data_IF_236234350192
#
_entry.id   IF_236234350192
#
_cell.length_a   1.000
_cell.length_b   1.000
_cell.length_c   1.000
_cell.angle_alpha   90.00
_cell.angle_beta   90.00
_cell.angle_gamma   90.00
#
_symmetry.space_group_name_H-M   'P 1'
#
loop_
_entity.id
_entity.type
_entity.pdbx_description
1 polymer ?
#
# COMPACT_ATOMS: atom_id res chain seq x y z
N UNK A 1 -40.66 -46.94 47.48
CA UNK A 1 -40.73 -48.17 48.28
C UNK A 1 -39.98 -49.05 47.31
N UNK A 2 -38.66 -49.23 47.55
CA UNK A 2 -37.89 -50.45 47.42
C UNK A 2 -37.74 -51.50 46.26
N UNK A 3 -36.16 -51.09 45.54
CA UNK A 3 -35.18 -51.89 45.92
C UNK A 3 -34.82 -53.37 45.74
N UNK A 4 -34.00 -53.46 44.96
CA UNK A 4 -32.91 -54.87 44.86
C UNK A 4 -33.55 -55.92 43.48
N UNK A 5 -32.98 -56.76 43.15
CA UNK A 5 -31.52 -56.76 42.68
C UNK A 5 -31.20 -58.08 42.02
N UNK A 6 -30.30 -58.38 41.09
CA UNK A 6 -29.26 -59.55 40.67
C UNK A 6 -29.49 -60.54 39.90
N UNK A 7 -29.16 -61.00 38.67
CA UNK A 7 -28.19 -61.45 38.05
C UNK A 7 -28.17 -62.16 36.94
N UNK A 8 -27.07 -62.12 36.01
CA UNK A 8 -26.26 -62.76 35.26
C UNK A 8 -26.74 -64.40 34.29
N UNK A 9 -26.69 -64.07 33.03
CA UNK A 9 -25.62 -64.62 32.44
C UNK A 9 -25.51 -64.93 30.53
N UNK A 10 -24.92 -65.32 30.04
CA UNK A 10 -24.75 -65.20 28.52
C UNK A 10 -25.14 -65.59 27.76
N UNK A 11 -24.82 -65.93 26.58
CA UNK A 11 -24.91 -66.79 25.24
C UNK A 11 -25.29 -65.85 23.91
N UNK A 12 -24.22 -65.96 22.88
CA UNK A 12 -24.18 -66.98 21.64
C UNK A 12 -24.94 -65.94 20.34
N UNK A 13 -24.24 -65.79 19.26
CA UNK A 13 -24.96 -64.69 18.14
C UNK A 13 -24.73 -66.20 16.97
N UNK A 14 -25.76 -65.82 16.51
CA UNK A 14 -26.17 -66.90 14.66
C UNK A 14 -25.62 -66.03 13.85
N UNK A 15 -24.80 -66.63 12.41
CA UNK A 15 -25.12 -65.77 11.65
C UNK A 15 -25.83 -66.88 10.21
N UNK A 16 -26.58 -66.40 9.06
CA UNK A 16 -26.58 -66.30 7.89
C UNK A 16 -27.40 -65.40 6.65
N UNK A 17 -27.28 -65.35 5.61
CA UNK A 17 -26.90 -66.11 4.53
C UNK A 17 -26.84 -64.77 3.05
N UNK A 18 -26.14 -65.25 2.29
CA UNK A 18 -26.04 -64.06 0.81
C UNK A 18 -27.13 -64.89 -0.12
N UNK A 19 -27.82 -64.19 -0.74
CA UNK A 19 -28.42 -64.41 -2.28
C UNK A 19 -28.03 -63.10 -3.24
N UNK A 20 -27.48 -63.58 -4.22
CA UNK A 20 -27.44 -63.20 -5.81
C UNK A 20 -28.14 -62.75 -6.34
N UNK A 21 -28.75 -61.83 -7.63
CA UNK A 21 -28.13 -62.11 -8.70
C UNK A 21 -28.81 -60.76 -9.73
N UNK A 22 -27.94 -59.82 -10.72
CA UNK A 22 -27.81 -60.02 -11.77
C UNK A 22 -27.74 -58.57 -12.55
N UNK A 23 -26.62 -58.15 -13.15
CA UNK A 23 -26.64 -58.03 -14.25
C UNK A 23 -27.35 -57.43 -15.35
N UNK A 24 -27.15 -56.62 -16.40
CA UNK A 24 -25.94 -56.57 -16.78
C UNK A 24 -26.00 -55.38 -18.17
N UNK A 25 -25.79 -54.15 -17.87
CA UNK A 25 -25.99 -52.92 -18.91
C UNK A 25 -25.09 -51.93 -19.14
N UNK A 26 -23.95 -52.30 -19.55
CA UNK A 26 -22.93 -51.04 -20.46
C UNK A 26 -21.71 -52.04 -20.54
N UNK A 27 -21.28 -52.79 -21.32
CA UNK A 27 -20.89 -53.58 -22.07
C UNK A 27 -21.41 -52.97 -23.88
N UNK A 28 -20.00 -52.59 -23.92
CA UNK A 28 -19.55 -51.48 -25.79
C UNK A 28 -19.57 -50.14 -25.46
N UNK A 29 -18.58 -49.22 -24.98
CA UNK A 29 -17.64 -49.26 -25.70
C UNK A 29 -16.08 -49.64 -25.31
N UNK A 30 -15.18 -50.42 -25.09
CA UNK A 30 -13.93 -50.56 -24.80
C UNK A 30 -12.76 -50.07 -26.03
N UNK A 31 -11.86 -49.08 -25.69
CA UNK A 31 -10.68 -48.24 -26.19
C UNK A 31 -9.91 -48.10 -25.38
N UNK A 32 -9.64 -48.67 -24.33
CA UNK A 32 -7.87 -48.48 -23.54
C UNK A 32 -7.68 -50.49 -23.50
N UNK A 33 -6.91 -51.16 -24.23
CA UNK A 33 -5.77 -51.83 -23.57
C UNK A 33 -4.74 -51.83 -23.22
N UNK A 34 -4.59 -52.10 -21.81
CA UNK A 34 -3.40 -52.05 -21.27
C UNK A 34 -2.57 -53.05 -22.25
N UNK A 35 -0.96 -52.23 -22.47
CA UNK A 35 -0.01 -53.61 -23.23
C UNK A 35 0.47 -54.62 -22.82
N UNK A 36 0.05 -55.51 -22.87
CA UNK A 36 0.91 -57.03 -23.54
C UNK A 36 2.18 -56.96 -22.47
N UNK A 37 2.78 -56.91 -21.43
CA UNK A 37 4.04 -57.97 -21.09
C UNK A 37 4.52 -57.10 -19.53
N UNK A 38 4.98 -58.24 -18.66
CA UNK A 38 5.42 -58.17 -17.01
C UNK A 38 6.21 -56.99 -17.11
N UNK A 39 5.88 -55.77 -16.06
CA UNK A 39 7.05 -55.22 -15.05
C UNK A 39 6.39 -55.22 -13.70
N UNK A 40 6.92 -55.58 -12.89
CA UNK A 40 6.99 -56.11 -11.78
C UNK A 40 6.18 -54.82 -10.87
N UNK A 41 5.51 -55.38 -10.74
CA UNK A 41 4.51 -53.76 -9.47
C UNK A 41 3.92 -54.88 -8.51
N UNK A 42 4.08 -55.06 -7.52
CA UNK A 42 3.00 -56.03 -6.46
C UNK A 42 2.13 -55.03 -6.18
N UNK A 43 0.79 -55.19 -6.45
CA UNK A 43 -0.35 -54.59 -5.56
C UNK A 43 -0.37 -54.64 -4.22
N UNK A 44 -0.74 -53.73 -3.25
CA UNK A 44 -0.99 -53.19 -1.96
C UNK A 44 -2.00 -54.44 -1.35
N UNK A 45 -2.45 -55.53 -2.11
CA UNK A 45 -3.35 -56.85 -1.60
C UNK A 45 -2.90 -57.55 -1.27
N UNK A 46 -1.45 -57.98 -1.74
CA UNK A 46 -0.74 -59.41 -1.54
C UNK A 46 0.31 -59.31 -0.25
N UNK A 47 0.08 -57.80 0.72
CA UNK A 47 0.88 -57.99 1.29
C UNK A 47 0.44 -58.25 2.91
N UNK A 48 -1.19 -58.47 2.90
CA UNK A 48 -1.76 -59.09 4.07
C UNK A 48 -2.42 -59.88 4.27
N UNK A 49 -1.41 -61.36 4.00
CA UNK A 49 -2.50 -62.83 4.04
C UNK A 49 -0.98 -63.41 4.50
N UNK A 50 0.59 -62.71 4.67
CA UNK A 50 1.56 -63.78 5.24
C UNK A 50 2.69 -63.45 6.26
N UNK A 51 2.48 -62.66 7.19
CA UNK A 51 2.87 -62.52 8.90
C UNK A 51 2.30 -62.58 9.88
N UNK A 52 2.78 -63.36 10.70
CA UNK A 52 2.70 -63.55 12.35
C UNK A 52 2.58 -61.84 13.05
N UNK A 53 1.68 -62.04 14.12
CA UNK A 53 1.33 -60.59 15.09
C UNK A 53 2.96 -60.20 15.68
N UNK A 54 3.59 -59.57 15.17
CA UNK A 54 4.92 -58.33 16.11
C UNK A 54 4.32 -58.65 17.43
N UNK A 55 5.09 -58.70 18.95
CA UNK A 55 4.58 -58.23 20.15
C UNK A 55 4.79 -56.87 20.39
N UNK A 56 4.05 -56.40 21.25
CA UNK A 56 4.20 -55.18 21.26
C UNK A 56 5.20 -54.59 22.06
N UNK A 57 5.95 -54.06 21.83
CA UNK A 57 6.95 -53.30 22.40
C UNK A 57 6.90 -51.42 22.77
N UNK A 58 6.47 -51.08 24.00
CA UNK A 58 5.70 -49.79 24.47
C UNK A 58 6.51 -49.03 23.84
N UNK A 59 6.18 -47.20 23.59
CA UNK A 59 6.68 -46.46 22.92
C UNK A 59 7.85 -46.32 23.86
N UNK A 60 9.40 -46.40 22.54
CA UNK A 60 10.56 -45.73 23.20
C UNK A 60 10.28 -44.11 23.56
N UNK A 61 10.79 -43.96 24.54
CA UNK A 61 10.50 -42.15 24.88
C UNK A 61 12.04 -41.51 23.87
N UNK A 62 11.00 -40.76 23.27
CA UNK A 62 11.97 -39.91 22.47
C UNK A 62 13.59 -39.29 23.42
N UNK A 63 14.50 -39.38 23.23
CA UNK A 63 15.66 -39.09 23.42
C UNK A 63 16.02 -37.65 23.23
N UNK A 64 16.38 -36.36 23.63
CA UNK A 64 16.60 -35.34 23.12
C UNK A 64 17.66 -35.50 22.03
N UNK A 65 18.16 -35.19 20.90
CA UNK A 65 19.46 -34.79 19.82
C UNK A 65 20.52 -34.36 20.80
N UNK A 66 21.42 -34.68 21.23
CA UNK A 66 22.62 -34.42 21.31
C UNK A 66 23.74 -34.61 20.57
N UNK A 67 23.40 -34.79 19.41
CA UNK A 67 24.69 -34.58 18.42
C UNK A 67 25.40 -33.69 18.28
N UNK A 68 26.69 -33.16 18.32
CA UNK A 68 27.62 -32.44 17.94
C UNK A 68 27.96 -32.91 16.79
N UNK A 69 28.11 -32.15 15.60
CA UNK A 69 27.93 -32.70 14.12
C UNK A 69 29.96 -33.59 14.06
N UNK A 70 30.25 -34.52 13.76
CA UNK A 70 31.08 -34.89 13.24
C UNK A 70 32.03 -34.60 11.96
N UNK A 71 33.56 -33.98 12.54
CA UNK A 71 33.44 -34.02 10.70
C UNK A 71 33.76 -34.47 9.47
N UNK A 72 33.61 -35.86 9.77
CA UNK A 72 33.37 -36.94 8.97
C UNK A 72 32.25 -37.22 8.09
N UNK A 73 31.24 -36.48 8.56
CA UNK A 73 29.86 -36.59 8.06
C UNK A 73 29.07 -34.71 8.34
N UNK A 74 29.42 -33.95 7.54
CA UNK A 74 28.51 -32.49 7.26
C UNK A 74 27.51 -32.91 7.31
N UNK A 75 26.37 -32.39 8.36
CA UNK A 75 24.89 -32.37 7.70
C UNK A 75 24.98 -32.09 6.55
N UNK A 76 23.90 -32.85 6.11
CA UNK A 76 23.43 -32.34 4.27
C UNK A 76 22.72 -31.23 4.59
N UNK A 77 22.94 -29.89 3.97
CA UNK A 77 22.26 -29.10 3.79
C UNK A 77 21.46 -29.00 3.16
N UNK A 78 19.90 -29.48 3.11
CA UNK A 78 18.77 -29.48 1.61
C UNK A 78 18.49 -28.28 1.55
N UNK A 79 19.45 -27.55 1.05
CA UNK A 79 19.20 -25.81 1.11
C UNK A 79 17.81 -25.82 -0.23
N UNK A 80 16.83 -25.16 0.58
CA UNK A 80 15.50 -24.76 0.52
C UNK A 80 15.69 -23.86 -0.48
N UNK A 81 16.63 -23.29 -1.02
CA UNK A 81 16.54 -22.86 -2.79
C UNK A 81 16.09 -21.44 -2.39
N UNK A 82 16.18 -20.95 -0.93
CA UNK A 82 15.96 -19.46 -0.63
C UNK A 82 16.82 -19.07 0.94
N UNK A 83 18.39 -18.84 0.83
CA UNK A 83 19.20 -18.39 1.64
C UNK A 83 19.26 -16.92 1.90
N UNK A 84 18.46 -16.51 2.00
CA UNK A 84 18.53 -15.07 2.61
C UNK A 84 19.89 -14.57 3.83
N UNK A 85 20.98 -14.22 2.95
CA UNK A 85 21.94 -13.71 3.98
C UNK A 85 21.39 -12.56 4.75
N UNK A 86 21.56 -12.89 5.95
CA UNK A 86 21.38 -11.37 6.80
C UNK A 86 22.60 -10.53 6.87
N UNK A 87 22.58 -9.38 5.61
CA UNK A 87 23.35 -8.27 5.53
C UNK A 87 23.58 -7.03 6.47
N UNK A 88 24.60 -6.66 6.57
CA UNK A 88 24.46 -5.30 7.66
C UNK A 88 23.68 -4.23 6.33
N UNK A 89 22.73 -3.31 6.44
CA UNK A 89 22.23 -2.25 5.76
C UNK A 89 23.37 -0.94 5.32
N UNK A 90 24.24 -1.35 5.74
CA UNK A 90 25.49 -0.01 5.02
C UNK A 90 26.74 -0.92 5.32
N UNK A 91 26.37 -2.09 4.91
CA UNK A 91 28.22 -2.93 4.34
C UNK A 91 28.30 -2.46 3.16
N UNK A 92 29.04 -2.30 3.10
CA UNK A 92 30.45 -1.96 1.29
C UNK A 92 30.21 -3.32 0.52
N UNK A 93 30.07 -3.07 -0.88
CA UNK A 93 29.83 -4.18 -2.39
C UNK A 93 31.31 -4.64 -2.11
N UNK A 94 31.24 -6.11 -2.33
CA UNK A 94 33.23 -6.21 -2.44
C UNK A 94 33.70 -5.45 -3.73
N UNK A 95 34.94 -5.87 -2.97
CA UNK A 95 35.82 -4.66 -4.32
C UNK A 95 35.25 -5.22 -5.83
N UNK A 96 35.09 -3.95 -6.62
CA UNK A 96 34.83 -4.36 -8.03
C UNK A 96 33.12 -4.63 -8.47
N UNK A 97 32.04 -4.81 -7.80
CA UNK A 97 31.04 -4.92 -7.60
C UNK A 97 30.06 -3.63 -7.52
N UNK A 98 29.13 -3.13 -8.48
CA UNK A 98 28.50 -2.34 -7.96
C UNK A 98 26.99 -2.58 -7.07
N UNK A 99 26.75 -2.05 -5.95
CA UNK A 99 25.47 -2.35 -5.36
C UNK A 99 24.74 -1.94 -6.25
N UNK A 100 23.37 -2.77 -6.67
CA UNK A 100 22.15 -2.68 -6.72
C UNK A 100 21.56 -2.96 -5.99
N UNK A 101 20.88 -2.23 -5.08
CA UNK A 101 20.19 -2.38 -3.99
C UNK A 101 18.42 -1.51 -4.11
N UNK A 102 17.64 -2.27 -4.16
CA UNK A 102 16.35 -2.02 -3.80
C UNK A 102 15.98 -1.42 -2.14
N UNK A 103 15.40 -0.63 -1.59
CA UNK A 103 14.71 0.00 -0.35
C UNK A 103 13.25 0.27 -0.59
N UNK A 104 12.81 -1.09 0.00
CA UNK A 104 11.32 -0.66 0.58
C UNK A 104 10.49 -0.33 1.40
N UNK A 105 10.24 1.03 1.70
CA UNK A 105 10.05 1.36 3.19
C UNK A 105 8.15 0.74 3.26
N UNK A 106 8.04 0.11 4.19
CA UNK A 106 6.81 -0.59 4.57
C UNK A 106 5.90 0.69 5.90
N UNK A 107 4.53 1.30 5.30
CA UNK A 107 4.24 2.11 6.55
C UNK A 107 2.97 1.09 6.71
N UNK A 108 2.37 1.33 7.88
CA UNK A 108 1.07 0.13 8.28
C UNK A 108 0.18 1.73 8.04
N UNK A 109 -0.80 1.15 7.82
CA UNK A 109 -2.13 2.13 7.84
C UNK A 109 -2.52 1.84 8.82
N UNK A 110 -2.50 2.73 10.18
CA UNK A 110 -2.86 2.32 11.34
C UNK A 110 -4.57 2.15 11.48
N UNK A 111 -5.52 1.88 12.11
CA UNK A 111 -7.10 1.63 12.23
C UNK A 111 -7.53 3.37 12.26
N UNK A 112 -8.01 3.46 11.41
CA UNK A 112 -9.12 4.23 10.83
C UNK A 112 -9.25 5.03 9.66
N UNK A 113 -10.01 5.34 8.89
CA UNK A 113 -10.80 6.08 7.72
C UNK A 113 -10.45 5.84 6.03
N UNK A 114 -11.36 5.03 6.00
CA UNK A 114 -12.26 4.76 4.70
C UNK A 114 -13.15 4.33 4.99
N UNK A 115 -14.00 4.91 5.56
CA UNK A 115 -15.64 4.82 5.36
C UNK A 115 -16.27 5.34 3.67
N UNK A 116 -15.86 4.14 2.93
CA UNK A 116 -16.95 4.18 1.66
C UNK A 116 -18.15 4.58 2.58
N UNK A 117 -19.04 5.70 1.44
CA UNK A 117 -19.96 5.20 1.70
C UNK A 117 -20.81 4.51 2.28
N UNK A 118 -20.88 4.01 3.18
CA UNK A 118 -22.07 3.16 3.41
C UNK A 118 -23.41 2.98 2.51
N UNK A 119 -23.29 2.38 1.98
CA UNK A 119 -24.65 2.05 1.40
C UNK A 119 -25.24 1.03 2.19
N UNK A 120 -26.74 1.98 2.33
CA UNK A 120 -27.83 1.61 3.15
C UNK A 120 -27.34 0.48 3.90
N UNK A 121 -27.26 0.75 5.80
CA UNK A 121 -27.50 -0.90 6.81
C UNK A 121 -28.33 -1.74 6.33
N UNK A 122 -27.92 -2.91 6.01
CA UNK A 122 -29.50 -3.79 6.14
C UNK A 122 -29.33 -3.82 7.38
N UNK A 123 -30.64 -4.07 7.80
CA UNK A 123 -31.75 -3.72 8.74
C UNK A 123 -31.16 -5.23 9.89
N UNK A 124 -31.46 -5.07 10.95
CA UNK A 124 -30.64 -5.74 11.99
C UNK A 124 -30.65 -7.55 11.30
N UNK A 125 -30.07 -8.46 11.86
CA UNK A 125 -30.48 -9.51 11.53
C UNK A 125 -30.62 -10.23 12.73
N UNK A 126 -32.08 -10.17 13.39
CA UNK A 126 -33.02 -11.21 14.29
C UNK A 126 -32.40 -12.29 13.92
N UNK A 127 -31.81 -13.21 14.63
CA UNK A 127 -31.79 -14.46 15.61
C UNK A 127 -32.15 -15.38 14.65
N UNK A 128 -32.41 -16.00 13.80
CA UNK A 128 -32.93 -17.38 12.98
C UNK A 128 -31.96 -18.07 12.90
N UNK A 129 -31.91 -19.48 13.54
CA UNK A 129 -31.47 -20.83 13.35
C UNK A 129 -32.41 -21.35 12.45
N UNK A 130 -32.20 -21.16 11.22
CA UNK A 130 -33.26 -22.23 10.00
C UNK A 130 -32.13 -23.24 9.12
N UNK A 131 -32.28 -23.84 9.72
CA UNK A 131 -31.01 -25.00 8.58
C UNK A 131 -31.44 -24.89 7.19
N UNK A 132 -30.44 -24.14 6.20
CA UNK A 132 -30.65 -24.17 4.78
C UNK A 132 -31.08 -25.95 4.29
N UNK A 133 -32.39 -26.01 3.63
CA UNK A 133 -32.78 -27.08 3.14
C UNK A 133 -31.42 -27.37 1.67
N UNK A 134 -31.79 -29.04 1.39
CA UNK A 134 -30.36 -29.26 0.22
C UNK A 134 -31.58 -29.25 -0.99
N UNK A 135 -31.38 -28.35 -1.43
CA UNK A 135 -32.16 -28.59 -3.07
C UNK A 135 -32.33 -26.91 -3.46
N UNK A 136 -31.60 -26.00 -3.19
CA UNK A 136 -31.65 -24.49 -4.58
C UNK A 136 -30.18 -24.85 -5.30
N UNK A 137 -31.20 -25.47 -6.68
CA UNK A 137 -30.52 -25.15 -7.64
C UNK A 137 -30.19 -24.13 -8.48
N UNK A 138 -29.32 -23.52 -9.31
CA UNK A 138 -29.07 -21.90 -9.01
C UNK A 138 -30.22 -21.60 -10.23
N UNK A 139 -30.67 -20.58 -10.13
CA UNK A 139 -31.73 -19.57 -10.92
C UNK A 139 -31.79 -19.83 -12.26
N UNK A 140 -32.92 -20.04 -12.68
CA UNK A 140 -33.00 -20.31 -14.04
C UNK A 140 -33.13 -18.80 -14.91
N UNK A 141 -32.86 -18.35 -14.73
CA UNK A 141 -32.05 -16.85 -15.55
C UNK A 141 -30.99 -16.22 -15.86
N UNK A 142 -30.12 -16.82 -17.21
CA UNK A 142 -28.91 -16.82 -17.63
C UNK A 142 -28.44 -15.15 -17.22
N UNK A 143 -29.42 -14.26 -17.15
CA UNK A 143 -29.04 -12.81 -17.12
C UNK A 143 -28.78 -12.19 -15.31
N UNK A 144 -29.23 -13.21 -14.71
CA UNK A 144 -29.11 -13.17 -13.01
C UNK A 144 -28.05 -13.66 -12.32
N UNK A 145 -27.29 -14.44 -13.26
CA UNK A 145 -25.81 -15.13 -12.85
C UNK A 145 -24.48 -13.95 -12.54
N UNK A 146 -24.35 -14.01 -11.67
CA UNK A 146 -23.23 -13.10 -11.51
C UNK A 146 -21.81 -13.53 -11.99
N UNK A 147 -21.41 -12.95 -13.37
CA UNK A 147 -20.55 -13.24 -14.60
C UNK A 147 -18.87 -13.38 -13.17
N UNK A 148 -19.01 -12.79 -12.68
CA UNK A 148 -17.90 -12.48 -11.37
C UNK A 148 -18.46 -12.90 -10.13
N UNK A 149 -17.32 -13.80 -9.25
CA UNK A 149 -17.33 -14.32 -8.30
C UNK A 149 -17.28 -13.09 -7.84
N UNK A 150 -18.05 -12.96 -5.97
CA UNK A 150 -18.04 -11.42 -5.26
C UNK A 150 -16.37 -11.94 -4.80
N UNK A 151 -15.73 -10.61 -5.52
CA UNK A 151 -14.54 -10.05 -4.71
C UNK A 151 -14.61 -10.27 -3.24
N UNK A 152 -14.11 -11.20 -2.41
CA UNK A 152 -14.10 -11.52 -1.36
C UNK A 152 -13.11 -10.20 -0.90
N UNK A 153 -13.08 -8.70 -0.31
CA UNK A 153 -12.72 -7.93 0.04
C UNK A 153 -11.77 -9.01 1.49
N UNK A 154 -10.43 -9.18 0.89
CA UNK A 154 -9.64 -9.79 1.64
C UNK A 154 -9.45 -9.36 3.22
N UNK A 155 -10.14 -10.04 4.12
CA UNK A 155 -10.13 -9.87 5.15
C UNK A 155 -8.43 -9.54 5.97
N UNK A 156 -8.72 -8.00 6.17
CA UNK A 156 -7.02 -7.73 6.79
C UNK A 156 -7.11 -8.44 7.98
N UNK A 157 -5.34 -8.49 7.89
CA UNK A 157 -4.73 -9.26 8.63
C UNK A 157 -4.29 -8.96 10.44
N UNK A 158 -4.53 -8.27 10.85
CA UNK A 158 -4.36 -7.31 11.62
C UNK A 158 -5.29 -7.88 12.76
N UNK A 159 -6.36 -9.07 12.36
CA UNK A 159 -6.60 -9.55 13.76
C UNK A 159 -6.37 -10.70 14.51
N UNK A 160 -5.08 -10.86 13.56
CA UNK A 160 -4.59 -12.16 13.57
C UNK A 160 -2.82 -11.64 14.00
N UNK A 161 -2.64 -11.16 13.79
CA UNK A 161 -1.10 -10.60 13.88
C UNK A 161 -1.09 -9.12 14.72
N UNK A 162 -2.29 -8.26 14.78
CA UNK A 162 -1.78 -7.45 15.67
C UNK A 162 -1.82 -5.56 14.79
N UNK A 163 -2.03 -4.85 14.88
CA UNK A 163 -1.87 -3.61 14.19
C UNK A 163 -0.64 -2.85 14.18
N UNK A 164 0.44 -3.70 13.43
CA UNK A 164 1.45 -3.16 13.33
C UNK A 164 2.57 -3.93 12.22
N UNK A 165 3.80 -3.66 11.79
CA UNK A 165 3.98 -4.55 11.15
C UNK A 165 5.01 -5.76 11.58
N UNK A 166 4.51 -7.06 11.64
CA UNK A 166 4.51 -8.00 12.53
C UNK A 166 5.76 -8.91 11.52
N UNK A 167 6.77 -9.91 12.09
CA UNK A 167 8.04 -10.06 11.26
C UNK A 167 7.24 -11.25 10.42
N UNK A 168 6.09 -11.63 11.06
CA UNK A 168 5.29 -12.36 9.26
C UNK A 168 5.13 -11.49 8.03
N UNK A 169 4.68 -10.26 8.76
CA UNK A 169 4.77 -8.99 7.41
C UNK A 169 5.70 -9.23 6.93
N UNK A 170 6.62 -8.98 7.26
CA UNK A 170 7.89 -8.37 6.66
C UNK A 170 8.70 -10.36 6.25
N UNK A 171 8.38 -11.31 6.63
CA UNK A 171 8.79 -12.36 6.10
C UNK A 171 7.77 -12.73 4.74
N UNK A 172 6.50 -12.22 4.32
CA UNK A 172 5.92 -12.55 3.67
C UNK A 172 6.11 -11.52 2.46
N UNK A 173 6.62 -10.35 3.02
CA UNK A 173 6.86 -9.43 1.85
C UNK A 173 8.24 -9.72 0.93
N UNK A 174 9.24 -10.78 2.00
CA UNK A 174 10.14 -10.73 1.53
C UNK A 174 10.47 -11.98 0.91
N UNK A 175 9.54 -12.80 0.82
CA UNK A 175 8.89 -14.49 -0.27
C UNK A 175 8.45 -13.30 -1.21
N UNK A 176 7.29 -12.54 -1.28
CA UNK A 176 6.79 -11.67 -2.52
C UNK A 176 7.87 -11.04 -3.20
N UNK A 177 8.97 -10.61 -2.47
CA UNK A 177 10.48 -9.98 -3.80
C UNK A 177 10.69 -11.35 -4.52
N UNK A 178 11.01 -12.27 -3.19
CA UNK A 178 11.88 -13.01 -4.28
C UNK A 178 11.22 -14.15 -5.29
N UNK A 179 10.32 -14.18 -5.56
CA UNK A 179 8.99 -13.95 -6.68
C UNK A 179 9.25 -13.89 -8.02
N UNK A 180 9.63 -12.09 -7.85
CA UNK A 180 10.01 -11.41 -9.22
C UNK A 180 11.61 -11.63 -9.89
N UNK A 181 11.46 -11.94 -10.96
CA UNK A 181 12.76 -12.20 -12.27
C UNK A 181 13.52 -11.54 -11.37
N UNK A 182 14.89 -12.16 -11.58
CA UNK A 182 16.27 -11.51 -10.52
C UNK A 182 17.01 -11.22 -12.12
N UNK A 183 18.20 -10.45 -11.90
CA UNK A 183 18.91 -10.41 -13.06
C UNK A 183 19.82 -11.64 -13.35
N UNK A 184 20.57 -11.69 -14.69
CA UNK A 184 21.08 -12.80 -15.01
C UNK A 184 22.65 -13.03 -14.69
N UNK A 185 22.56 -14.01 -14.04
CA UNK A 185 23.67 -13.92 -13.03
C UNK A 185 24.33 -13.70 -11.98
N UNK A 186 22.86 -12.53 -11.38
CA UNK A 186 23.01 -12.71 -9.97
C UNK A 186 23.27 -13.16 -8.90
N UNK A 187 23.84 -12.93 -7.93
CA UNK A 187 24.40 -13.70 -6.50
C UNK A 187 23.21 -13.79 -5.88
N UNK A 188 23.09 -14.63 -4.64
CA UNK A 188 22.24 -15.50 -3.81
C UNK A 188 21.59 -13.75 -3.41
N UNK A 189 19.98 -14.03 -3.16
CA UNK A 189 19.59 -12.98 -2.76
C UNK A 189 19.65 -12.56 -0.92
N UNK A 190 20.09 -11.91 -1.01
CA UNK A 190 20.64 -11.16 0.73
C UNK A 190 19.07 -10.27 0.68
N UNK A 191 19.32 -9.78 1.66
CA UNK A 191 18.19 -9.13 2.65
C UNK A 191 17.89 -8.75 4.16
N UNK A 192 17.90 -7.24 3.96
CA UNK A 192 18.04 -6.54 5.92
C UNK A 192 17.05 -5.98 6.00
N UNK A 193 16.51 -5.47 6.91
CA UNK A 193 15.75 -4.66 8.06
C UNK A 193 15.92 -4.14 9.17
N UNK A 194 15.19 -2.62 9.20
CA UNK A 194 15.48 -2.16 10.39
C UNK A 194 14.29 -1.27 10.78
N UNK A 195 13.74 -1.72 11.93
CA UNK A 195 12.46 -0.31 12.20
C UNK A 195 12.40 1.16 12.73
N UNK A 196 11.97 1.85 11.82
CA UNK A 196 12.71 3.42 12.00
C UNK A 196 11.85 4.29 12.98
N UNK A 197 10.67 3.54 12.94
CA UNK A 197 10.03 4.25 14.29
C UNK A 197 9.61 3.61 16.16
N UNK A 198 9.48 2.24 15.81
CA UNK A 198 9.36 1.71 17.03
C UNK A 198 9.78 0.01 17.01
N UNK A 199 10.77 -0.17 18.00
CA UNK A 199 11.18 -1.91 17.88
C UNK A 199 10.38 -2.38 18.06
N UNK A 200 9.28 -2.58 19.23
CA UNK A 200 8.29 -3.43 19.56
C UNK A 200 7.16 -3.61 18.71
N UNK A 201 6.86 -2.19 18.40
CA UNK A 201 5.22 -2.43 17.41
C UNK A 201 5.49 -1.37 16.39
N UNK A 202 6.75 -1.32 15.26
CA UNK A 202 7.04 -0.62 14.14
C UNK A 202 5.55 -0.29 13.33
N UNK A 203 5.61 0.63 13.22
CA UNK A 203 4.47 1.39 11.95
C UNK A 203 5.43 1.53 10.58
N UNK A 204 6.56 1.56 11.15
CA UNK A 204 7.52 1.53 9.54
C UNK A 204 8.52 0.88 9.51
N UNK A 205 8.79 -0.22 8.72
CA UNK A 205 9.65 -0.43 8.33
C UNK A 205 10.43 -0.26 7.18
N UNK A 206 11.68 0.07 7.38
CA UNK A 206 12.80 -0.25 5.86
C UNK A 206 13.64 -1.22 5.77
N UNK A 207 12.98 -2.06 4.78
CA UNK A 207 14.18 -3.35 4.33
C UNK A 207 14.71 -3.07 2.98
N UNK A 208 16.05 -3.39 2.82
CA UNK A 208 17.06 -3.19 1.75
C UNK A 208 16.98 -4.78 1.13
N UNK A 209 17.28 -4.94 -0.22
CA UNK A 209 17.08 -6.10 -1.31
C UNK A 209 18.04 -5.99 -1.76
N UNK A 210 18.31 -6.99 -1.97
CA UNK A 210 19.51 -7.08 -2.95
C UNK A 210 19.97 -8.31 -3.97
N UNK A 211 19.77 -9.09 -5.21
CA UNK A 211 19.69 -7.58 -5.90
C UNK A 211 18.68 -7.48 -6.33
N UNK A 212 18.25 -5.79 -6.92
CA UNK A 212 17.09 -5.31 -7.46
C UNK A 212 16.58 -6.01 -8.76
N UNK A 213 15.33 -6.15 -8.54
CA UNK A 213 14.47 -7.32 -9.63
C UNK A 213 14.82 -6.67 -10.60
N UNK A 214 14.96 -7.70 -12.01
CA UNK A 214 15.71 -7.20 -13.37
C UNK A 214 15.10 -6.24 -13.90
N UNK A 215 15.33 -5.00 -14.18
CA UNK A 215 14.61 -3.97 -14.82
C UNK A 215 14.56 -4.12 -16.25
N UNK A 216 15.19 -5.50 -16.61
CA UNK A 216 14.79 -5.83 -18.44
C UNK A 216 13.51 -6.57 -18.21
N UNK A 217 12.92 -7.06 -17.55
CA UNK A 217 11.83 -7.57 -17.02
C UNK A 217 11.01 -7.23 -16.66
N UNK A 218 10.67 -6.26 -16.03
CA UNK A 218 10.24 -5.35 -14.94
C UNK A 218 10.66 -4.26 -14.26
N UNK A 219 10.29 -2.77 -14.99
CA UNK A 219 11.02 -1.99 -14.35
C UNK A 219 10.78 -1.27 -12.99
N UNK A 220 11.18 -0.41 -12.26
CA UNK A 220 10.52 -0.02 -11.28
C UNK A 220 9.77 0.58 -10.82
N UNK A 221 8.90 1.56 -12.07
CA UNK A 221 7.92 2.16 -12.59
C UNK A 221 6.59 0.92 -12.14
N UNK A 222 6.99 0.25 -13.02
CA UNK A 222 6.14 -1.23 -13.06
C UNK A 222 6.13 -1.90 -12.28
N UNK A 223 7.42 -1.78 -11.38
CA UNK A 223 6.94 -2.91 -10.30
C UNK A 223 6.30 -2.26 -9.01
N UNK A 224 6.35 -1.30 -8.88
CA UNK A 224 5.55 0.28 -8.12
C UNK A 224 4.19 0.07 -8.22
N UNK A 225 3.90 -0.55 -9.86
CA UNK A 225 2.24 -0.45 -9.83
C UNK A 225 1.58 -2.08 -10.12
N UNK A 226 2.57 -3.11 -9.78
CA UNK A 226 2.24 -4.56 -9.68
C UNK A 226 1.32 -5.19 -9.03
N UNK A 227 0.34 -6.04 -9.75
CA UNK A 227 -0.69 -6.10 -8.82
C UNK A 227 -0.12 -7.17 -7.61
N UNK A 228 0.46 -7.59 -7.73
CA UNK A 228 0.71 -8.70 -6.33
C UNK A 228 1.46 -7.73 -5.11
N UNK A 229 2.17 -6.64 -5.16
CA UNK A 229 2.32 -5.47 -4.60
C UNK A 229 0.80 -4.79 -3.69
N UNK A 230 0.15 -4.68 -4.66
CA UNK A 230 -1.24 -3.92 -4.10
C UNK A 230 -1.88 -4.88 -3.54
N UNK A 231 -1.93 -5.98 -4.06
CA UNK A 231 -2.81 -7.53 -2.98
C UNK A 231 -2.04 -7.30 -1.41
N UNK A 232 -0.55 -8.06 -1.47
CA UNK A 232 0.09 -7.31 -0.35
C UNK A 232 -0.34 -6.09 0.45
N UNK A 233 -0.54 -5.09 0.06
CA UNK A 233 -0.98 -3.67 0.73
C UNK A 233 -2.13 -3.61 1.34
N UNK A 234 -2.84 -4.33 0.56
CA UNK A 234 -4.01 -4.55 1.06
C UNK A 234 -4.38 -5.74 2.36
N UNK A 235 -3.87 -6.88 2.21
CA UNK A 235 -4.02 -8.19 3.01
C UNK A 235 -3.42 -7.90 4.60
N UNK A 236 -2.20 -7.00 4.09
CA UNK A 236 -1.36 -6.65 5.39
C UNK A 236 -1.82 -5.06 6.05
N UNK A 237 -3.08 -4.29 5.26
CA UNK A 237 -2.69 -3.10 5.56
C UNK A 237 -1.38 -2.41 5.64
N UNK A 238 -0.63 -2.32 4.78
CA UNK A 238 0.24 -1.18 4.80
C UNK A 238 0.51 -0.68 3.62
N UNK A 239 1.17 0.33 2.90
CA UNK A 239 1.92 0.90 1.75
C UNK A 239 2.87 0.30 2.16
N UNK A 240 3.25 -0.07 0.52
CA UNK A 240 4.56 0.15 0.19
C UNK A 240 5.28 1.06 -0.82
N UNK A 241 6.47 1.37 -0.37
CA UNK A 241 7.28 2.50 -1.05
C UNK A 241 8.54 2.32 -1.68
N UNK A 242 8.78 1.89 -2.64
CA UNK A 242 9.83 1.57 -3.49
C UNK A 242 11.10 2.23 -4.22
N UNK A 243 12.41 2.67 -3.67
CA UNK A 243 13.14 3.15 -4.37
C UNK A 243 14.65 2.75 -4.40
N UNK A 244 15.15 3.03 -5.20
CA UNK A 244 16.33 2.80 -5.41
C UNK A 244 17.58 3.36 -4.08
N UNK A 245 18.38 2.56 -4.07
CA UNK A 245 19.07 2.99 -2.72
C UNK A 245 20.35 4.12 -3.42
N UNK A 246 20.18 4.76 -3.74
CA UNK A 246 21.31 5.79 -4.74
C UNK A 246 21.46 6.85 -2.78
N UNK A 247 22.86 7.48 -3.22
CA UNK A 247 22.70 8.28 -2.19
C UNK A 247 21.71 9.57 -2.49
N UNK A 248 21.46 9.83 -3.53
CA UNK A 248 20.19 11.51 -3.29
C UNK A 248 18.99 10.83 -2.86
N UNK A 249 18.65 9.26 -2.57
CA UNK A 249 17.42 9.05 -1.70
C UNK A 249 17.52 9.77 -0.37
N UNK A 250 18.52 9.71 -0.04
CA UNK A 250 19.31 10.09 1.78
C UNK A 250 19.12 11.74 1.67
N UNK A 251 19.69 12.39 0.90
CA UNK A 251 19.79 13.74 0.58
C UNK A 251 19.31 14.32 -0.59
N UNK A 252 17.81 14.63 -0.12
CA UNK A 252 17.12 15.75 -1.13
C UNK A 252 17.65 16.98 -1.02
N UNK A 253 17.84 17.75 -2.14
CA UNK A 253 18.00 19.21 -1.95
C UNK A 253 17.23 20.13 -2.40
N UNK A 254 15.91 19.68 -2.64
CA UNK A 254 14.67 20.45 -3.28
C UNK A 254 13.46 19.71 -2.86
N UNK A 255 12.65 20.31 -2.13
CA UNK A 255 11.38 19.96 -1.39
C UNK A 255 10.16 20.67 -1.81
N UNK A 256 9.28 20.04 -3.18
CA UNK A 256 8.27 20.86 -3.68
C UNK A 256 6.64 20.61 -2.70
N UNK A 257 6.05 21.27 -2.58
CA UNK A 257 4.49 20.99 -2.28
C UNK A 257 3.40 21.77 -2.98
N UNK A 258 2.41 21.01 -2.93
CA UNK A 258 1.11 21.67 -3.40
C UNK A 258 0.69 22.27 -1.64
N UNK A 259 -0.27 23.16 -1.90
CA UNK A 259 -0.62 23.60 -0.87
C UNK A 259 -2.19 23.25 -0.31
N UNK A 260 -3.10 23.47 -1.12
CA UNK A 260 -4.52 22.66 -0.81
C UNK A 260 -4.23 21.51 -0.61
N UNK A 261 -5.31 20.51 0.46
CA UNK A 261 -5.18 19.39 0.92
C UNK A 261 -3.38 18.49 0.95
N UNK A 262 -2.51 19.63 1.12
CA UNK A 262 -1.31 18.68 1.42
C UNK A 262 -0.58 19.53 2.52
N UNK A 263 -0.32 20.95 2.09
CA UNK A 263 0.24 21.93 3.19
C UNK A 263 -0.74 21.89 4.66
N UNK A 264 -2.25 22.63 3.72
CA UNK A 264 -3.13 22.96 4.39
C UNK A 264 -4.17 21.58 4.41
N UNK A 265 -4.95 21.78 5.17
CA UNK A 265 -6.21 20.40 5.02
C UNK A 265 -7.83 21.15 4.09
N UNK A 266 -7.45 22.25 4.10
CA UNK A 266 -9.31 22.77 3.32
C UNK A 266 -8.93 22.64 1.83
N UNK A 267 -9.44 23.19 0.97
CA UNK A 267 -9.49 23.61 -0.52
C UNK A 267 -9.44 25.29 -0.42
N UNK A 268 -8.84 26.18 -0.76
CA UNK A 268 -9.10 27.50 -0.09
C UNK A 268 -10.07 28.02 -1.24
N UNK A 269 -10.56 27.61 -2.42
CA UNK A 269 -11.64 28.44 -2.95
C UNK A 269 -13.05 28.15 -2.58
N UNK A 270 -13.04 27.01 -2.08
CA UNK A 270 -14.39 26.23 -1.48
C UNK A 270 -14.59 27.11 0.09
N UNK A 271 -13.22 26.65 0.72
CA UNK A 271 -12.85 27.99 1.85
C UNK A 271 -13.67 29.41 1.86
N UNK A 272 -12.86 29.93 0.99
CA UNK A 272 -13.21 30.98 0.50
C UNK A 272 -15.25 31.60 0.18
N UNK A 273 -15.37 30.62 -0.85
CA UNK A 273 -16.99 30.29 -0.93
C UNK A 273 -17.62 30.30 -0.27
N UNK A 274 -17.76 29.52 1.03
CA UNK A 274 -18.19 29.28 2.41
C UNK A 274 -18.51 30.54 3.51
N UNK A 275 -17.05 30.86 3.25
CA UNK A 275 -16.86 32.14 4.37
C UNK A 275 -17.79 33.57 3.84
N UNK A 276 -17.71 33.56 2.19
CA UNK A 276 -18.51 34.63 1.78
C UNK A 276 -20.20 34.37 2.01
N UNK A 277 -21.28 35.61 2.67
CA UNK A 277 -22.24 34.91 2.93
C UNK A 277 -22.97 35.97 1.77
N UNK A 278 -22.54 36.52 0.97
CA UNK A 278 -23.36 36.95 -0.45
C UNK A 278 -22.60 36.66 -1.63
N UNK A 279 -22.96 36.34 -2.49
CA UNK A 279 -24.73 35.79 -2.66
C UNK A 279 -25.01 33.99 -2.12
N UNK A 280 -25.72 34.50 -1.68
CA UNK A 280 -25.50 33.28 -0.58
C UNK A 280 -25.50 31.50 -1.70
N UNK A 281 -25.90 31.76 -2.97
CA UNK A 281 -25.51 30.63 -3.81
C UNK A 281 -23.98 30.43 -4.27
N UNK A 282 -23.35 31.00 -3.73
CA UNK A 282 -21.93 31.36 -3.99
C UNK A 282 -21.25 30.06 -4.02
N UNK A 283 -21.40 29.29 -2.65
CA UNK A 283 -20.76 27.95 -1.99
C UNK A 283 -21.06 26.94 -3.16
N UNK A 284 -22.62 27.13 -3.41
CA UNK A 284 -23.17 25.82 -4.26
C UNK A 284 -22.75 25.81 -5.94
N UNK A 285 -22.21 27.03 -6.09
CA UNK A 285 -22.05 27.27 -7.91
C UNK A 285 -20.38 27.29 -7.94
N UNK A 286 -19.38 27.55 -7.17
CA UNK A 286 -18.26 27.05 -6.84
C UNK A 286 -18.37 25.35 -6.57
N UNK A 287 -19.01 24.64 -5.79
CA UNK A 287 -19.01 23.15 -5.80
C UNK A 287 -19.23 22.74 -7.03
N UNK A 288 -20.30 23.13 -7.83
CA UNK A 288 -20.93 22.48 -9.08
C UNK A 288 -19.53 22.54 -10.19
N UNK A 289 -19.18 24.05 -10.17
CA UNK A 289 -17.64 24.18 -11.14
C UNK A 289 -17.02 23.06 -10.79
N UNK A 290 -16.57 22.80 -9.35
CA UNK A 290 -15.41 22.05 -9.02
C UNK A 290 -15.83 20.79 -9.09
N UNK A 291 -17.15 20.30 -8.85
CA UNK A 291 -17.50 18.69 -9.20
C UNK A 291 -17.58 18.72 -11.21
N UNK A 292 -18.01 19.92 -11.93
CA UNK A 292 -17.54 19.61 -13.23
C UNK A 292 -15.72 19.04 -13.71
N UNK A 293 -14.84 20.11 -12.94
CA UNK A 293 -13.81 19.60 -13.16
C UNK A 293 -13.32 18.72 -12.64
N UNK A 294 -13.15 17.99 -11.49
CA UNK A 294 -13.38 16.70 -10.85
C UNK A 294 -13.79 15.13 -12.16
N UNK A 295 -15.32 15.86 -12.54
CA UNK A 295 -15.42 14.56 -13.43
C UNK A 295 -14.98 14.72 -15.04
N UNK A 296 -13.83 15.31 -15.50
CA UNK A 296 -13.14 15.81 -16.42
C UNK A 296 -14.03 16.80 -17.31
N UNK A 297 -15.13 17.29 -17.31
CA UNK A 297 -15.96 18.15 -17.75
C UNK A 297 -15.22 19.63 -18.43
N UNK A 298 -14.42 19.98 -17.46
CA UNK A 298 -13.63 21.41 -17.40
C UNK A 298 -12.08 21.23 -17.58
N UNK A 299 -11.36 21.36 -18.69
CA UNK A 299 -10.21 21.50 -17.98
C UNK A 299 -9.49 22.55 -16.68
N UNK A 300 -8.51 22.34 -15.98
CA UNK A 300 -8.18 23.14 -15.05
C UNK A 300 -8.03 24.37 -14.86
N UNK A 301 -7.55 24.97 -15.71
CA UNK A 301 -7.81 26.03 -16.13
C UNK A 301 -8.45 27.40 -16.40
N UNK A 302 -9.80 26.29 -17.33
CA UNK A 302 -11.22 26.97 -17.50
C UNK A 302 -11.88 27.00 -16.08
N UNK A 303 -11.80 25.49 -15.49
CA UNK A 303 -12.28 25.63 -14.27
C UNK A 303 -12.05 26.48 -13.17
N UNK A 304 -10.81 26.97 -12.72
CA UNK A 304 -10.10 28.16 -11.75
C UNK A 304 -10.48 29.52 -12.83
N UNK A 305 -10.52 29.52 -13.91
CA UNK A 305 -10.94 30.99 -14.34
C UNK A 305 -12.44 31.33 -13.76
N UNK A 306 -13.47 30.39 -14.38
CA UNK A 306 -15.34 30.37 -14.28
C UNK A 306 -14.91 30.32 -12.52
N UNK A 307 -14.08 30.04 -11.47
CA UNK A 307 -14.53 30.19 -9.80
C UNK A 307 -14.08 31.31 -9.47
N UNK A 308 -12.81 31.96 -10.08
CA UNK A 308 -12.06 33.50 -10.10
C UNK A 308 -13.22 34.46 -10.23
N UNK A 309 -13.97 34.28 -11.75
CA UNK A 309 -14.84 34.86 -11.84
C UNK A 309 -16.42 35.34 -10.86
N UNK A 310 -17.00 33.82 -10.30
CA UNK A 310 -17.69 34.17 -9.45
C UNK A 310 -17.37 35.20 -8.33
N UNK A 311 -15.99 35.10 -8.02
CA UNK A 311 -15.47 35.76 -6.84
C UNK A 311 -15.47 37.60 -6.92
N UNK A 312 -15.99 37.82 -8.42
CA UNK A 312 -15.66 39.28 -8.56
C UNK A 312 -16.76 40.15 -7.26
N UNK A 313 -16.53 41.15 -7.34
CA UNK A 313 -16.55 42.65 -6.60
C UNK A 313 -16.55 42.38 -4.73
N UNK A 314 -15.85 41.02 -4.59
CA UNK A 314 -15.39 40.63 -3.31
C UNK A 314 -14.49 41.19 -2.61
N UNK A 315 -14.54 41.53 -1.49
CA UNK A 315 -13.88 42.63 -0.95
C UNK A 315 -12.29 41.34 -0.60
N UNK A 316 -11.05 42.17 -0.74
CA UNK A 316 -9.51 41.49 -0.88
C UNK A 316 -9.30 41.32 0.83
N UNK A 317 -9.92 42.06 1.41
CA UNK A 317 -9.71 41.54 2.74
C UNK A 317 -10.13 40.14 3.09
N UNK A 318 -10.95 39.39 2.34
CA UNK A 318 -11.08 38.05 2.33
C UNK A 318 -9.93 37.13 2.81
N UNK A 319 -8.68 37.49 2.17
CA UNK A 319 -7.72 36.45 1.86
C UNK A 319 -6.98 37.17 4.10
N UNK A 320 -7.21 37.95 4.56
CA UNK A 320 -6.83 38.16 5.57
C UNK A 320 -7.73 37.49 6.94
N UNK A 321 -9.17 37.37 6.36
CA UNK A 321 -10.51 36.35 7.25
C UNK A 321 -9.92 35.11 7.24
N UNK A 322 -9.34 34.66 6.11
CA UNK A 322 -8.87 33.07 5.95
C UNK A 322 -7.69 32.54 6.68
N UNK A 323 -6.64 33.59 6.89
CA UNK A 323 -5.58 32.85 7.46
C UNK A 323 -6.20 32.34 8.82
N UNK A 324 -6.97 32.91 9.77
CA UNK A 324 -6.58 32.19 11.13
C UNK A 324 -8.09 31.07 10.84
N UNK A 325 -8.14 30.36 10.14
CA UNK A 325 -9.06 29.60 9.51
C UNK A 325 -8.73 28.71 8.84
N UNK A 326 -7.24 29.04 8.34
CA UNK A 326 -6.73 27.65 7.91
C UNK A 326 -6.10 26.25 8.84
N UNK A 327 -6.15 25.44 8.56
CA UNK A 327 -5.48 24.59 9.41
C UNK A 327 -4.62 23.81 8.81
N UNK A 328 -3.19 24.04 9.49
CA UNK A 328 -1.59 22.87 8.66
C UNK A 328 -2.00 21.80 8.62
N UNK A 329 -1.68 21.32 7.87
CA UNK A 329 -1.69 19.55 7.64
C UNK A 329 -0.53 19.32 9.13
N UNK A 330 -1.17 18.78 10.05
CA UNK A 330 -0.03 17.86 11.25
C UNK A 330 1.36 17.55 10.54
N UNK A 331 2.13 17.48 11.44
CA UNK A 331 3.77 18.01 10.77
C UNK A 331 4.44 18.72 9.59
N UNK A 332 3.32 19.26 8.91
CA UNK A 332 4.30 20.21 7.66
C UNK A 332 4.73 21.22 8.71
N UNK A 333 4.79 22.06 9.90
CA UNK A 333 5.96 22.75 10.58
C UNK A 333 7.06 22.05 11.14
N UNK A 334 7.08 20.97 11.38
CA UNK A 334 8.04 20.13 12.15
C UNK A 334 8.93 19.84 10.59
N UNK A 335 8.55 19.27 9.63
CA UNK A 335 9.25 19.01 8.47
C UNK A 335 9.76 20.04 7.55
N UNK A 336 8.51 21.08 7.40
CA UNK A 336 9.56 22.38 7.34
C UNK A 336 11.13 23.13 7.77
N UNK A 337 10.68 22.47 9.15
CA UNK A 337 11.91 22.78 10.08
C UNK A 337 12.91 21.75 9.81
N UNK A 338 12.71 20.48 10.01
CA UNK A 338 13.99 19.10 9.81
C UNK A 338 14.30 19.54 8.07
N UNK A 339 13.82 19.80 7.22
CA UNK A 339 14.43 20.24 5.84
C UNK A 339 15.60 21.03 5.61
N UNK A 340 14.69 22.43 6.42
CA UNK A 340 15.91 23.73 6.57
C UNK A 340 17.02 23.41 7.17
N UNK A 341 16.98 22.63 8.36
CA UNK A 341 18.32 22.07 9.33
C UNK A 341 18.97 21.58 8.57
N UNK A 342 18.67 20.42 7.75
CA UNK A 342 19.50 19.82 6.67
C UNK A 342 19.77 20.44 5.30
N UNK A 343 19.62 21.70 5.16
CA UNK A 343 19.75 22.86 4.14
C UNK A 343 19.18 22.62 2.87
N UNK A 344 18.03 21.84 3.05
CA UNK A 344 17.14 21.66 1.67
C UNK A 344 16.44 22.84 1.44
N UNK A 345 16.33 22.97 0.39
CA UNK A 345 15.37 23.83 -0.26
C UNK A 345 14.07 23.85 -0.28
N UNK A 346 13.05 24.37 -0.44
CA UNK A 346 11.31 24.39 -0.28
C UNK A 346 10.62 25.15 -1.08
N UNK A 347 10.06 24.78 -1.47
CA UNK A 347 9.13 25.44 -1.98
C UNK A 347 7.22 25.19 -2.02
N UNK A 348 6.58 26.15 -2.34
CA UNK A 348 4.80 25.97 -2.35
C UNK A 348 4.29 25.82 -3.88
N UNK A 349 3.75 25.07 -4.98
CA UNK A 349 3.09 25.08 -5.84
C UNK A 349 2.03 25.53 -5.74
N UNK A 350 0.86 26.24 -5.88
CA UNK A 350 -0.18 26.25 -5.60
C UNK A 350 -1.33 26.30 -6.22
N UNK A 351 -2.38 26.01 -7.05
CA UNK A 351 -3.17 26.52 -7.65
C UNK A 351 -4.36 27.35 -7.25
N UNK A 352 -4.59 27.70 -6.02
CA UNK A 352 -4.52 28.80 -5.29
C UNK A 352 -4.26 30.12 -5.42
N UNK A 353 -4.35 30.92 -4.51
CA UNK A 353 -4.10 32.73 -4.82
C UNK A 353 -2.27 32.70 -3.68
N UNK A 354 -2.01 33.62 -4.78
CA UNK A 354 -0.81 34.27 -3.84
C UNK A 354 -0.59 34.83 -3.06
N UNK A 355 -1.58 35.76 -2.82
CA UNK A 355 -1.69 36.12 -1.14
C UNK A 355 -1.44 35.36 -0.07
N UNK A 356 -2.08 34.36 -0.56
CA UNK A 356 -2.50 33.28 1.28
C UNK A 356 -1.28 32.05 0.92
N UNK A 357 -0.78 32.02 -0.25
CA UNK A 357 0.05 31.05 -0.42
C UNK A 357 1.54 31.73 0.28
N UNK A 358 1.67 33.25 -0.27
CA UNK A 358 2.69 33.70 0.40
C UNK A 358 2.76 34.69 1.75
N UNK A 359 1.87 34.19 2.39
CA UNK A 359 1.69 33.88 3.94
C UNK A 359 1.71 32.80 4.72
N UNK A 360 1.19 31.85 4.10
CA UNK A 360 1.59 30.63 4.75
C UNK A 360 3.21 29.98 4.57
N UNK A 361 3.56 30.81 3.04
CA UNK A 361 5.00 29.88 3.16
C UNK A 361 6.00 30.99 4.10
N UNK A 362 5.49 32.78 4.34
CA UNK A 362 6.45 33.11 5.28
C UNK A 362 6.00 32.40 6.72
N UNK A 363 4.72 32.21 7.10
CA UNK A 363 4.74 31.39 8.76
C UNK A 363 5.71 29.83 9.12
N UNK A 364 5.41 29.26 7.67
CA UNK A 364 6.19 28.11 7.68
C UNK A 364 7.81 28.49 7.16
N UNK A 365 8.18 29.63 6.54
CA UNK A 365 9.66 29.71 6.51
C UNK A 365 9.76 29.29 4.91
N UNK A 366 9.05 28.75 4.14
CA UNK A 366 9.46 28.15 2.80
C UNK A 366 10.14 29.00 2.04
N UNK A 367 11.18 28.75 1.42
CA UNK A 367 12.17 29.61 0.31
C UNK A 367 11.11 30.27 -0.69
N UNK A 368 10.43 29.19 -1.36
CA UNK A 368 9.81 29.83 -2.44
C UNK A 368 8.41 29.78 -2.45
N UNK A 369 7.77 30.50 -2.90
CA UNK A 369 5.91 30.47 -2.89
C UNK A 369 5.14 30.57 -4.63
N UNK A 370 5.13 30.18 -5.04
CA UNK A 370 4.61 30.75 -6.72
C UNK A 370 2.50 30.15 -6.30
N UNK A 371 1.81 31.05 -6.53
CA UNK A 371 0.33 30.65 -7.10
C UNK A 371 -0.34 31.85 -8.37
N UNK A 372 -1.54 31.52 -8.06
CA UNK A 372 -2.43 32.26 -9.28
C UNK A 372 -2.56 33.47 -8.31
N UNK A 373 -1.99 35.14 -9.28
CA UNK A 373 -2.28 35.99 -9.25
C UNK A 373 -3.29 36.68 -9.65
N UNK A 374 -4.68 36.93 -8.35
CA UNK A 374 -6.02 38.04 -9.12
C UNK A 374 -5.85 39.00 -8.68
N UNK A 375 -6.47 39.94 -9.99
CA UNK A 375 -6.44 41.60 -10.06
C UNK A 375 -7.34 42.13 -9.12
N UNK A 376 -6.77 42.62 -8.33
CA UNK A 376 -7.81 43.64 -7.22
C UNK A 376 -7.49 44.97 -7.55
N UNK A 377 -8.84 46.08 -7.53
CA UNK A 377 -9.56 46.95 -7.97
C UNK A 377 -9.93 47.89 -6.72
N UNK A 378 -9.84 48.67 -6.63
CA UNK A 378 -10.22 50.02 -5.74
C UNK A 378 -10.79 48.89 -3.91
N UNK A 379 -9.53 48.08 -3.63
CA UNK A 379 -10.09 46.83 -2.61
C UNK A 379 -10.81 45.51 -2.58
N UNK A 380 -11.25 45.48 -4.04
CA UNK A 380 -12.19 44.25 -4.71
C UNK A 380 -11.42 43.68 -5.98
N UNK A 381 -11.65 42.10 -5.63
CA UNK A 381 -11.64 41.30 -6.80
C UNK A 381 -12.02 41.55 -7.80
N UNK A 382 -11.64 41.84 -9.07
CA UNK A 382 -11.97 41.93 -10.23
C UNK A 382 -12.65 41.17 -10.68
N UNK A 383 -12.84 39.90 -10.36
CA UNK A 383 -12.86 38.26 -11.28
C UNK A 383 -12.24 37.91 -12.05
N UNK A 384 -10.69 38.44 -12.33
CA UNK A 384 -9.98 38.26 -13.34
C UNK A 384 -8.45 37.75 -12.87
N UNK A 385 -7.48 36.88 -13.85
CA UNK A 385 -6.33 36.82 -12.90
C UNK A 385 -4.97 36.69 -13.81
N UNK A 386 -3.97 37.24 -13.19
CA UNK A 386 -2.77 37.84 -14.22
C UNK A 386 -1.83 36.62 -14.62
N UNK A 387 -1.21 36.75 -15.51
CA UNK A 387 -0.37 35.87 -16.24
C UNK A 387 -0.51 34.53 -16.11
N UNK A 388 0.56 33.41 -16.51
CA UNK A 388 0.00 32.39 -16.54
C UNK A 388 -0.37 31.60 -15.15
N UNK A 389 -1.78 30.87 -15.34
CA UNK A 389 -2.16 30.19 -14.40
C UNK A 389 -1.34 29.08 -13.65
N UNK A 390 -1.23 29.03 -12.60
CA UNK A 390 -0.24 27.46 -12.03
C UNK A 390 -0.96 26.02 -11.91
N UNK A 391 -1.33 25.88 -13.13
CA UNK A 391 -1.89 24.38 -13.49
C UNK A 391 -0.68 23.46 -13.46
N UNK A 392 -1.20 22.33 -14.02
CA UNK A 392 -0.69 20.72 -13.86
C UNK A 392 1.02 21.25 -14.58
N UNK A 393 0.89 21.89 -16.17
CA UNK A 393 2.36 21.90 -16.97
C UNK A 393 2.94 23.28 -16.00
N UNK A 394 2.76 24.29 -15.59
CA UNK A 394 3.27 25.26 -14.52
C UNK A 394 4.07 24.88 -13.27
N UNK A 395 3.37 23.76 -12.35
CA UNK A 395 3.99 23.25 -12.04
C UNK A 395 4.87 22.50 -11.85
N UNK A 396 4.62 21.71 -12.86
CA UNK A 396 6.57 21.14 -13.40
C UNK A 396 6.90 21.84 -13.74
N UNK A 397 7.15 23.18 -14.57
CA UNK A 397 7.97 24.21 -15.18
C UNK A 397 8.73 24.69 -13.90
N UNK A 398 7.82 25.37 -12.93
CA UNK A 398 8.66 25.86 -11.49
C UNK A 398 9.19 24.94 -10.88
N UNK A 399 8.95 23.57 -10.40
CA UNK A 399 9.96 22.54 -10.14
C UNK A 399 11.15 22.98 -10.62
N UNK A 400 11.09 22.75 -12.12
CA UNK A 400 12.60 22.49 -13.17
C UNK A 400 13.49 23.80 -12.85
N UNK A 401 12.76 25.13 -13.13
CA UNK A 401 13.15 26.57 -12.99
C UNK A 401 13.76 26.65 -11.25
N UNK A 402 12.88 26.10 -10.49
CA UNK A 402 13.49 26.39 -8.77
C UNK A 402 15.06 24.94 -9.19
N UNK A 403 14.64 24.01 -9.30
CA UNK A 403 16.10 23.29 -9.61
C UNK A 403 17.06 23.66 -10.40
N UNK A 404 16.78 24.19 -11.36
CA UNK A 404 17.84 25.28 -12.39
C UNK A 404 18.88 25.96 -11.61
N UNK A 405 17.66 26.69 -10.78
CA UNK A 405 18.40 27.99 -10.09
C UNK A 405 18.97 27.75 -9.11
N UNK A 406 18.88 26.51 -8.56
CA UNK A 406 19.46 26.13 -7.06
C UNK A 406 20.65 25.15 -7.29
N UNK A 407 20.60 24.90 -8.74
CA UNK A 407 21.81 24.32 -8.89
C UNK A 407 21.62 22.16 -8.25
N UNK A 408 19.69 22.34 -8.79
CA UNK A 408 19.94 20.86 -7.63
C UNK A 408 19.53 20.24 -8.96
N UNK A 409 19.99 18.69 -9.30
CA UNK A 409 19.70 17.90 -10.14
C UNK A 409 18.22 17.22 -9.44
N UNK A 410 17.18 17.47 -10.75
CA UNK A 410 15.82 16.70 -10.32
C UNK A 410 15.89 15.47 -9.98
N UNK A 411 17.11 14.45 -10.16
CA UNK A 411 16.69 13.22 -8.74
C UNK A 411 16.96 13.58 -7.14
N UNK A 412 17.47 14.76 -7.03
CA UNK A 412 17.31 15.28 -5.65
C UNK A 412 16.17 16.09 -5.20
N UNK A 413 15.36 16.46 -6.40
CA UNK A 413 13.96 17.19 -5.92
C UNK A 413 12.81 15.75 -5.48
N UNK A 414 12.10 16.43 -4.95
CA UNK A 414 11.18 15.49 -4.15
C UNK A 414 9.88 16.24 -4.56
N UNK A 415 9.37 15.75 -4.97
CA UNK A 415 7.39 16.44 -4.77
C UNK A 415 6.49 16.02 -4.01
N UNK A 416 5.61 16.78 -3.60
CA UNK A 416 4.49 16.38 -2.63
C UNK A 416 3.44 16.91 -3.28
N UNK A 417 2.04 16.36 -3.40
CA UNK A 417 1.15 16.63 -3.72
C UNK A 417 -0.22 15.53 -3.65
N UNK A 418 -1.13 15.91 -3.47
CA UNK A 418 -2.45 14.74 -3.60
C UNK A 418 -3.30 14.92 -4.78
N UNK A 419 -3.17 15.78 -5.62
CA UNK A 419 -4.54 16.43 -6.70
C UNK A 419 -3.61 15.75 -8.09
N UNK A 420 -4.59 15.57 -9.22
CA UNK A 420 -4.60 15.49 -10.36
C UNK A 420 -3.26 16.20 -11.13
N UNK A 421 -3.78 17.64 -10.32
CA UNK A 421 -3.27 18.53 -11.16
C UNK A 421 -1.44 18.28 -10.79
N UNK A 422 -1.01 17.90 -10.03
CA UNK A 422 0.22 17.65 -9.45
C UNK A 422 1.02 16.50 -10.24
N UNK A 423 0.48 15.49 -10.63
CA UNK A 423 0.81 14.61 -11.63
C UNK A 423 2.11 14.52 -12.73
N UNK A 424 2.22 15.63 -13.37
CA UNK A 424 3.18 16.24 -14.04
C UNK A 424 4.66 16.71 -13.26
N UNK A 425 4.22 17.32 -11.64
CA UNK A 425 5.59 17.95 -11.13
C UNK A 425 5.82 16.31 -10.40
N UNK A 426 4.61 15.65 -9.58
CA UNK A 426 5.63 14.37 -9.49
C UNK A 426 6.42 13.67 -10.00
N UNK A 427 5.77 13.34 -11.35
CA UNK A 427 6.34 12.52 -12.26
C UNK A 427 7.66 13.13 -13.00
N UNK A 428 8.01 14.40 -12.44
CA UNK A 428 8.99 14.75 -12.88
C UNK A 428 10.65 15.20 -12.12
N UNK A 429 9.68 14.73 -10.83
CA UNK A 429 10.59 15.05 -9.53
C UNK A 429 11.75 13.93 -9.28
N UNK A 430 12.94 13.23 -8.68
CA UNK A 430 13.03 12.23 -8.54
C UNK A 430 12.74 11.25 -7.43
N UNK A 431 11.58 12.21 -6.78
CA UNK A 431 10.48 11.19 -5.91
C UNK A 431 9.42 11.90 -5.88
N UNK A 432 8.42 11.10 -6.85
CA UNK A 432 7.28 11.88 -6.44
C UNK A 432 6.36 11.53 -5.27
N UNK A 433 5.46 11.58 -4.87
CA UNK A 433 4.91 11.65 -3.17
C UNK A 433 3.41 12.06 -3.24
N UNK A 434 2.69 10.84 -3.73
CA UNK A 434 1.08 11.51 -3.23
C UNK A 434 0.96 10.96 -1.86
N UNK A 435 0.62 12.55 -1.50
CA UNK A 435 0.39 12.49 0.26
C UNK A 435 -1.37 12.30 0.48
N UNK A 436 -1.89 11.44 1.28
CA UNK A 436 -3.40 11.04 1.16
C UNK A 436 -4.06 11.31 0.17
N UNK A 437 -3.77 11.09 -1.13
CA UNK A 437 -4.05 11.51 -2.34
C UNK A 437 -5.33 10.61 -2.97
N UNK A 438 -6.10 11.37 -3.89
CA UNK A 438 -6.82 10.63 -4.75
C UNK A 438 -6.22 9.60 -5.48
N UNK A 439 -7.11 8.22 -5.56
CA UNK A 439 -6.58 6.77 -5.87
C UNK A 439 -6.02 6.85 -7.12
N UNK A 440 -6.72 7.91 -8.40
CA UNK A 440 -5.70 8.27 -9.50
C UNK A 440 -4.50 8.44 -9.36
N UNK A 441 -4.59 9.12 -8.39
CA UNK A 441 -3.03 9.88 -8.11
C UNK A 441 -1.84 9.14 -7.38
N UNK A 442 -2.50 8.04 -6.80
CA UNK A 442 -1.48 7.12 -5.18
C UNK A 442 -1.15 6.39 -6.50
N UNK A 443 -2.21 5.44 -7.83
CA UNK A 443 -1.85 4.95 -8.74
C UNK A 443 -0.48 4.82 -9.85
N UNK A 444 -0.52 6.41 -9.85
CA UNK A 444 0.12 7.46 -11.05
C UNK A 444 1.51 7.69 -10.35
N UNK A 445 1.80 7.93 -9.15
CA UNK A 445 2.95 8.34 -8.55
C UNK A 445 3.90 7.45 -8.00
N UNK A 446 5.54 7.87 -7.82
CA UNK A 446 6.28 7.06 -7.09
C UNK A 446 6.62 6.29 -5.51
N UNK A 447 5.98 7.10 -4.84
CA UNK A 447 5.27 6.62 -3.40
C UNK A 447 4.25 7.22 -3.19
N UNK A 448 3.25 6.53 -2.35
CA UNK A 448 2.12 6.44 -1.77
C UNK A 448 2.52 6.61 -0.28
N UNK A 449 2.01 7.98 0.45
CA UNK A 449 2.62 7.87 1.82
C UNK A 449 0.82 8.39 2.42
N UNK A 450 -0.04 7.29 2.81
CA UNK A 450 -1.12 7.35 3.95
C UNK A 450 -1.10 7.66 5.20
N UNK A 451 -0.46 8.49 5.51
CA UNK A 451 -0.16 8.84 7.18
C UNK A 451 -0.92 10.08 7.74
N UNK A 452 -1.13 9.97 8.86
CA UNK A 452 -1.95 10.95 10.14
C UNK A 452 -0.68 12.84 10.00
N UNK A 453 0.74 12.26 9.62
CA UNK A 453 1.80 13.06 9.72
C UNK A 453 2.63 13.74 8.69
N UNK A 454 2.52 14.67 7.99
CA UNK A 454 3.42 14.95 6.75
C UNK A 454 4.76 14.99 7.24
N UNK A 455 5.23 14.81 8.67
CA UNK A 455 6.78 14.37 8.98
C UNK A 455 7.18 13.03 8.31
N UNK A 456 6.62 12.33 8.60
CA UNK A 456 6.45 10.77 8.15
C UNK A 456 7.38 10.57 6.33
N UNK A 457 6.84 11.77 5.68
CA UNK A 457 8.45 12.03 4.71
C UNK A 457 9.23 11.49 4.88
N UNK A 458 9.81 12.19 6.07
CA UNK A 458 11.38 11.95 6.59
C UNK A 458 12.04 10.71 6.51
N UNK A 459 10.88 9.60 6.73
CA UNK A 459 11.20 8.06 6.86
C UNK A 459 11.49 7.46 5.58
N UNK A 460 10.75 8.10 4.47
CA UNK A 460 11.66 7.88 2.84
C UNK A 460 13.26 8.13 2.83
N UNK A 461 13.51 9.51 3.49
CA UNK A 461 14.76 9.43 3.59
C UNK A 461 15.98 8.76 4.03
N UNK A 462 15.03 7.70 4.96
CA UNK A 462 15.52 6.48 5.77
C UNK A 462 16.31 7.57 7.10
N UNK A 463 15.54 8.17 7.39
CA UNK A 463 15.54 9.02 8.46
C UNK A 463 14.82 8.71 9.79
N UNK A 464 15.68 7.49 11.46
CA UNK A 464 14.84 7.33 12.36
C UNK A 464 13.56 8.25 13.02
N UNK A 465 13.17 7.81 13.92
CA UNK A 465 12.48 9.07 15.07
C UNK A 465 13.05 9.53 15.96
N UNK A 466 14.46 9.01 16.29
CA UNK A 466 14.96 9.86 16.93
C UNK A 466 15.82 10.84 16.40
N UNK A 467 15.96 10.61 15.05
CA UNK A 467 16.86 11.41 14.21
C UNK A 467 15.82 12.68 14.01
N UNK A 468 14.48 11.98 13.53
CA UNK A 468 13.00 12.88 13.30
C UNK A 468 13.11 14.19 14.08
N UNK A 469 12.84 13.29 15.55
CA UNK A 469 12.99 14.20 16.76
C UNK A 469 14.17 15.20 17.14
N UNK A 470 15.73 15.09 16.70
CA UNK A 470 16.40 15.99 16.71
C UNK A 470 16.17 16.72 15.84
N UNK A 471 16.07 16.69 14.25
CA UNK A 471 15.69 17.27 13.13
C UNK A 471 14.20 18.14 13.51
N UNK A 472 13.22 18.10 14.46
CA UNK A 472 11.82 18.81 14.38
C UNK A 472 12.13 19.68 15.69
N UNK A 473 12.62 19.26 16.99
CA UNK A 473 12.92 19.85 18.25
C UNK A 473 13.27 21.49 17.99
#
# INVERSE_FOLDING_TARGET
MAELARRKQAAGRPQMEKMHRSSSYLSDHQQYRPPKKPETYHGIDEVVEGSPPPKSTSPKAALPFRGVPQDDMPATIVDSGVSHSLSHPNCAPPPGQKSDRLVATLFYKGSSLTSAPASARPAALSESNETLPPNMAPTTNMDAFPLEPPTQESEQLDHIYGSYISPLCIASFLHLMSTFPQPRGAEEPHSSHRCLDSPETPRIVELTLSPVPSPECLSLSDLRKHEMIYRFEQEWNVDVVLQLDLVWRRHPRLVVFDMDSTLITQEVVELMAETIKEPADLAARVADITRRAMMGELEFEASFRERVALLKNVNATVFDNLRPVLDVTRGAPELIKALKRLGVKTAVLSGGFQPLTSWLAEQLGIDYAFANEVMIEKGKLTGETKGIIVGKERKRDLLVEIAAKEQVDLAQAVAVGDGANDLLMLGKAGLGVAWNAKPRVQMEADARLNSKSLLDLLYLFGFTAEEIQMLSA
#
